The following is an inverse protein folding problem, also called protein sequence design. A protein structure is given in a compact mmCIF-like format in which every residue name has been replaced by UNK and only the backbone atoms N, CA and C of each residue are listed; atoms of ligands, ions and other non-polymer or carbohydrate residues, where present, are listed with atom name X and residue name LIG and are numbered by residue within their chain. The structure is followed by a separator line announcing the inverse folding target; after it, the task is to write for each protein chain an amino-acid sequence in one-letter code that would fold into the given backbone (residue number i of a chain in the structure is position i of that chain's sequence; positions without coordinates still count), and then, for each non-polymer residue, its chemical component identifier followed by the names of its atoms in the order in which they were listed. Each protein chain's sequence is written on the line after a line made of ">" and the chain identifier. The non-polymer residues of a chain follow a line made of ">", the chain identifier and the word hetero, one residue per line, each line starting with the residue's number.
data_IF_496840521837
#
_entry.id   IF_496840521837
#
_cell.length_a   1.000
_cell.length_b   1.000
_cell.length_c   1.000
_cell.angle_alpha   90.00
_cell.angle_beta   90.00
_cell.angle_gamma   90.00
#
_symmetry.space_group_name_H-M   'P 1'
#
loop_
_entity.id
_entity.type
_entity.pdbx_description
1 polymer ?
#
# COMPACT_ATOMS: atom_id res chain seq x y z
N UNK A 1 60.38 -33.06 -33.05
CA UNK A 1 59.40 -32.14 -33.13
C UNK A 1 58.08 -32.01 -32.10
N UNK A 2 58.64 -31.72 -30.86
CA UNK A 2 56.75 -31.70 -30.36
C UNK A 2 56.02 -30.35 -29.90
N UNK A 3 54.99 -30.99 -30.57
CA UNK A 3 53.96 -29.30 -31.08
C UNK A 3 53.36 -29.23 -29.26
N UNK A 4 53.53 -28.37 -29.06
CA UNK A 4 52.91 -27.50 -27.71
C UNK A 4 51.44 -26.71 -28.13
N UNK A 5 50.74 -27.54 -28.04
CA UNK A 5 49.09 -27.39 -27.84
C UNK A 5 48.89 -26.12 -26.47
N UNK A 6 48.41 -24.98 -27.19
CA UNK A 6 48.59 -23.88 -26.35
C UNK A 6 47.00 -23.84 -25.64
N UNK A 7 46.07 -24.18 -25.06
CA UNK A 7 44.30 -24.11 -25.12
C UNK A 7 44.42 -22.92 -23.97
N UNK A 8 43.64 -21.82 -24.58
CA UNK A 8 43.37 -20.59 -24.51
C UNK A 8 42.26 -20.67 -23.00
N UNK A 9 42.66 -20.28 -21.65
CA UNK A 9 42.40 -20.13 -20.30
C UNK A 9 40.99 -19.10 -20.62
N UNK A 10 39.97 -19.35 -21.40
CA UNK A 10 38.63 -18.68 -21.50
C UNK A 10 38.23 -18.53 -20.10
N UNK A 11 38.68 -17.64 -19.15
CA UNK A 11 38.12 -16.78 -18.10
C UNK A 11 36.79 -16.62 -17.64
N UNK A 12 35.44 -16.60 -17.77
CA UNK A 12 34.03 -16.56 -17.14
C UNK A 12 34.37 -15.99 -16.70
N UNK A 13 34.40 -14.33 -16.40
CA UNK A 13 34.08 -13.33 -15.38
C UNK A 13 32.65 -13.56 -15.15
N UNK A 14 31.53 -14.17 -14.25
CA UNK A 14 30.27 -14.15 -14.10
C UNK A 14 30.14 -13.26 -13.10
N UNK A 15 29.93 -11.83 -13.75
CA UNK A 15 29.62 -10.85 -12.78
C UNK A 15 28.88 -11.01 -12.00
N UNK A 16 28.98 -11.14 -11.13
CA UNK A 16 28.67 -11.49 -9.56
C UNK A 16 27.65 -9.61 -9.41
N UNK A 17 26.33 -9.38 -10.14
CA UNK A 17 25.72 -8.59 -9.96
C UNK A 17 25.15 -8.59 -8.46
N UNK A 18 25.96 -7.55 -7.40
CA UNK A 18 25.69 -6.94 -5.93
C UNK A 18 24.08 -6.99 -6.36
N UNK A 19 23.19 -7.43 -5.84
CA UNK A 19 21.51 -7.33 -5.45
C UNK A 19 22.07 -5.57 -4.73
N UNK A 20 21.56 -4.75 -5.26
CA UNK A 20 21.28 -3.38 -4.40
C UNK A 20 20.32 -3.90 -3.24
N UNK A 21 20.76 -3.90 -2.23
CA UNK A 21 19.82 -3.99 -0.67
C UNK A 21 18.69 -3.20 -1.51
N UNK A 22 17.56 -3.36 -0.66
CA UNK A 22 16.19 -2.37 -0.95
C UNK A 22 16.42 -1.42 -0.06
N UNK A 23 15.71 -0.19 -0.57
CA UNK A 23 16.15 1.13 0.02
C UNK A 23 15.22 1.75 1.03
N UNK A 24 14.06 1.03 0.65
CA UNK A 24 12.06 1.15 1.35
C UNK A 24 11.57 0.00 1.83
N UNK A 25 10.95 0.27 2.88
CA UNK A 25 10.62 -0.85 3.35
C UNK A 25 8.96 -0.71 3.18
N UNK A 26 8.16 -0.95 2.97
CA UNK A 26 6.51 -0.73 3.56
C UNK A 26 5.99 -1.59 4.35
N UNK A 27 5.04 -1.04 5.26
CA UNK A 27 4.37 -1.86 6.37
C UNK A 27 2.69 -2.71 6.20
N UNK A 28 2.06 -3.18 6.69
CA UNK A 28 0.82 -3.85 6.99
C UNK A 28 0.76 -3.07 8.56
N UNK A 29 -0.81 -2.46 8.39
CA UNK A 29 -0.81 -2.01 10.21
C UNK A 29 -1.34 -3.23 10.67
N UNK A 30 -0.84 -3.59 11.85
CA UNK A 30 -1.75 -3.91 13.22
C UNK A 30 -2.80 -3.67 14.06
N UNK A 31 -3.72 -3.66 14.00
CA UNK A 31 -4.72 -3.15 15.05
C UNK A 31 -5.70 -3.69 15.81
N UNK A 32 -6.29 -3.48 16.59
CA UNK A 32 -6.86 -4.00 18.07
C UNK A 32 -7.85 -3.61 17.77
N UNK A 33 -8.95 -4.60 18.25
CA UNK A 33 -10.69 -4.50 17.99
C UNK A 33 -11.44 -5.79 17.68
N UNK A 34 -10.94 -6.54 17.17
CA UNK A 34 -11.43 -7.87 16.34
C UNK A 34 -11.42 -8.27 15.11
N UNK A 35 -11.08 -6.69 14.82
CA UNK A 35 -10.96 -6.49 13.49
C UNK A 35 -10.20 -7.64 12.71
N UNK A 36 -10.19 -8.33 11.14
CA UNK A 36 -8.90 -9.65 10.76
C UNK A 36 -8.32 -8.61 9.65
N UNK A 37 -7.05 -7.24 10.50
CA UNK A 37 -5.96 -6.69 9.71
C UNK A 37 -5.30 -7.61 8.83
N UNK A 38 -5.32 -8.96 9.11
CA UNK A 38 -4.56 -10.40 8.12
C UNK A 38 -5.60 -10.29 7.13
N UNK A 39 -6.28 -9.75 6.98
CA UNK A 39 -7.24 -10.74 5.97
C UNK A 39 -6.62 -10.71 4.24
N UNK A 40 -5.90 -10.38 3.92
CA UNK A 40 -4.78 -9.88 2.47
C UNK A 40 -3.93 -10.31 2.66
N UNK A 41 -3.32 -11.97 2.81
CA UNK A 41 -1.87 -11.44 2.96
C UNK A 41 -0.89 -11.94 2.16
N UNK A 42 -1.36 -11.95 0.52
CA UNK A 42 -0.60 -11.87 -0.34
C UNK A 42 -0.53 -10.49 -1.24
N UNK A 43 -1.70 -9.36 -0.84
CA UNK A 43 -1.44 -8.16 -1.40
C UNK A 43 -1.16 -7.52 -1.45
N UNK A 44 -0.14 -6.99 -0.37
CA UNK A 44 1.38 -6.42 -0.11
C UNK A 44 2.16 -6.94 -0.85
N UNK A 45 2.85 -8.37 -1.04
CA UNK A 45 3.81 -9.11 -1.96
C UNK A 45 3.94 -8.80 -2.93
N UNK A 46 2.53 -9.06 -3.75
CA UNK A 46 2.24 -8.85 -5.06
C UNK A 46 1.89 -7.10 -5.30
N UNK A 47 1.64 -6.42 -4.42
CA UNK A 47 1.79 -5.07 -4.92
C UNK A 47 3.36 -4.37 -5.20
N UNK A 48 4.09 -4.69 -4.06
CA UNK A 48 5.67 -4.67 -3.89
C UNK A 48 6.17 -4.94 -5.27
N UNK A 49 5.90 -6.45 -5.53
CA UNK A 49 6.55 -7.11 -6.74
C UNK A 49 5.93 -6.12 -8.19
N UNK A 50 4.87 -5.97 -8.57
CA UNK A 50 3.90 -4.84 -9.47
C UNK A 50 4.54 -3.93 -9.63
N UNK A 51 4.94 -3.51 -8.37
CA UNK A 51 5.52 -1.56 -8.45
C UNK A 51 7.15 -1.61 -8.62
N UNK A 52 7.93 -2.66 -8.26
CA UNK A 52 8.94 -2.85 -8.27
C UNK A 52 9.29 -3.33 -9.82
N UNK A 53 8.73 -3.96 -10.29
CA UNK A 53 8.52 -3.72 -11.96
C UNK A 53 8.05 -3.05 -13.14
N UNK A 54 7.09 -2.37 -12.55
CA UNK A 54 6.50 -1.39 -13.26
C UNK A 54 7.15 0.26 -13.23
N UNK A 55 7.29 0.53 -11.68
CA UNK A 55 7.89 2.31 -11.32
C UNK A 55 9.41 2.23 -10.73
N UNK A 56 10.14 1.31 -11.45
CA UNK A 56 11.65 1.25 -10.64
C UNK A 56 11.70 1.43 -9.18
N UNK A 57 10.91 0.55 -8.02
CA UNK A 57 11.16 1.14 -7.22
C UNK A 57 11.97 -0.04 -6.89
N UNK A 58 12.55 -0.06 -5.76
CA UNK A 58 13.54 -1.17 -5.06
C UNK A 58 12.98 -0.78 -3.54
N UNK A 59 11.58 -1.46 -3.74
CA UNK A 59 11.19 -1.91 -2.29
C UNK A 59 11.18 -3.48 -2.37
N UNK A 60 11.11 -3.52 0.00
CA UNK A 60 11.75 -4.50 0.23
C UNK A 60 10.88 -5.42 0.00
N UNK A 61 10.87 -6.74 -0.90
CA UNK A 61 9.74 -8.00 -0.92
C UNK A 61 8.90 -8.36 0.17
N UNK A 62 9.45 -8.86 0.66
CA UNK A 62 8.96 -8.84 2.09
C UNK A 62 8.42 -7.69 2.99
N UNK A 63 7.27 -7.07 2.89
CA UNK A 63 6.73 -6.33 4.22
C UNK A 63 6.72 -6.20 5.02
N UNK A 64 6.94 -5.54 6.38
CA UNK A 64 6.84 -5.30 7.62
C UNK A 64 5.43 -5.74 8.30
N UNK A 65 5.26 -6.01 9.26
CA UNK A 65 4.01 -5.61 10.31
C UNK A 65 4.30 -4.89 11.36
N UNK A 66 3.24 -4.03 11.54
CA UNK A 66 3.97 -2.64 12.50
C UNK A 66 2.25 -2.64 13.50
N UNK A 67 2.49 -2.36 14.60
CA UNK A 67 1.97 -2.11 15.61
C UNK A 67 1.41 -0.81 15.40
N UNK A 68 0.34 -0.09 15.71
CA UNK A 68 -0.22 1.52 15.82
C UNK A 68 0.71 2.00 17.16
N UNK A 69 0.55 1.64 17.69
CA UNK A 69 1.38 2.28 19.00
C UNK A 69 2.94 1.68 19.18
N UNK A 70 3.19 1.38 18.35
CA UNK A 70 5.25 0.83 17.91
C UNK A 70 5.84 1.99 17.40
N UNK A 71 7.17 2.27 17.97
CA UNK A 71 7.83 3.71 17.53
C UNK A 71 8.35 3.43 15.75
N UNK A 72 8.55 1.53 15.50
CA UNK A 72 9.11 1.46 14.92
C UNK A 72 8.26 2.12 13.10
N UNK A 73 7.06 2.28 13.60
CA UNK A 73 5.94 2.72 12.58
C UNK A 73 6.98 3.66 11.38
N UNK A 74 7.62 4.55 12.33
CA UNK A 74 8.40 5.81 11.52
C UNK A 74 9.39 5.54 10.58
N UNK A 75 9.74 4.10 10.71
CA UNK A 75 10.64 3.76 9.91
C UNK A 75 9.93 3.15 8.49
N UNK A 76 8.66 2.97 7.89
CA UNK A 76 7.80 2.95 6.66
C UNK A 76 7.38 4.06 6.33
N UNK A 77 7.53 4.47 5.14
CA UNK A 77 6.60 5.83 4.43
C UNK A 77 5.80 5.55 4.07
N UNK A 78 5.13 4.41 3.91
CA UNK A 78 3.92 4.34 3.67
C UNK A 78 3.73 2.64 4.44
N UNK A 79 2.35 2.72 4.91
CA UNK A 79 1.51 1.69 5.60
C UNK A 79 0.12 1.87 5.49
N UNK A 80 0.15 0.31 5.17
CA UNK A 80 -0.98 -0.20 4.45
C UNK A 80 -2.13 -1.03 5.75
N UNK A 81 -3.57 -0.35 5.75
CA UNK A 81 -4.53 -0.94 6.55
C UNK A 81 -5.62 -1.33 5.98
N UNK A 82 -5.91 -2.82 5.82
CA UNK A 82 -7.17 -3.37 5.86
C UNK A 82 -7.96 -4.13 6.42
N UNK A 83 -9.00 -4.56 6.44
CA UNK A 83 -9.91 -6.03 6.75
C UNK A 83 -11.11 -5.49 7.37
N UNK A 84 -11.85 -6.10 8.04
CA UNK A 84 -13.61 -6.20 8.26
C UNK A 84 -13.42 -6.15 9.67
N UNK A 85 -14.77 -5.84 9.95
CA UNK A 85 -15.16 -5.18 11.27
C UNK A 85 -14.69 -4.07 12.17
N UNK A 86 -14.28 -4.80 13.37
CA UNK A 86 -14.15 -3.55 14.06
C UNK A 86 -12.52 -3.09 14.30
N UNK A 87 -11.88 -1.58 14.48
CA UNK A 87 -11.07 -0.97 14.50
C UNK A 87 -10.72 -0.10 16.44
N UNK A 88 -9.39 -0.57 16.58
CA UNK A 88 -9.83 0.32 17.89
C UNK A 88 -8.23 0.73 18.36
N UNK A 89 -7.70 2.04 18.22
CA UNK A 89 -6.61 2.49 19.11
C UNK A 89 -7.09 3.07 20.27
N UNK A 90 -5.98 2.60 21.40
CA UNK A 90 -6.20 3.51 22.39
C UNK A 90 -5.25 4.62 22.56
N UNK A 91 -5.49 5.43 23.71
CA UNK A 91 -4.65 7.18 23.69
C UNK A 91 -3.06 6.80 23.25
N UNK A 92 -2.46 6.06 23.14
CA UNK A 92 -0.85 6.05 23.00
C UNK A 92 -1.11 5.63 21.37
N UNK A 93 -1.84 4.75 20.91
CA UNK A 93 -1.69 4.31 19.37
C UNK A 93 -2.33 5.19 18.83
N UNK A 94 -3.44 6.17 19.11
CA UNK A 94 -3.89 7.15 18.46
C UNK A 94 -2.58 8.52 18.54
N UNK A 95 -1.98 8.67 19.60
CA UNK A 95 -1.28 9.63 19.71
C UNK A 95 0.17 9.19 18.97
N UNK A 96 0.55 7.95 18.78
CA UNK A 96 1.86 7.68 18.00
C UNK A 96 1.56 7.67 16.50
N UNK A 97 -0.31 7.17 16.03
CA UNK A 97 -0.09 7.24 14.81
C UNK A 97 -0.11 8.65 13.56
N UNK A 98 -0.44 9.44 15.03
CA UNK A 98 -0.98 10.70 14.74
C UNK A 98 0.36 11.52 14.45
N UNK A 99 1.39 11.08 15.45
CA UNK A 99 2.59 11.81 15.13
C UNK A 99 3.34 11.27 13.74
N UNK A 100 3.16 10.00 13.43
CA UNK A 100 3.90 9.70 12.42
C UNK A 100 3.30 10.27 11.08
N UNK A 101 2.07 10.38 11.24
CA UNK A 101 1.24 11.16 10.10
C UNK A 101 1.81 12.67 9.41
N UNK A 102 1.87 13.27 10.53
CA UNK A 102 2.13 14.59 10.69
C UNK A 102 3.58 15.18 10.74
N UNK A 103 4.38 13.86 10.34
CA UNK A 103 6.49 13.53 10.16
C UNK A 103 6.76 13.30 9.58
N UNK A 104 5.61 12.68 8.53
CA UNK A 104 5.66 12.86 6.86
C UNK A 104 5.48 11.41 6.24
N UNK A 105 4.74 10.40 7.59
CA UNK A 105 4.20 9.12 7.11
C UNK A 105 3.28 9.40 6.07
N UNK A 106 2.79 8.22 5.61
CA UNK A 106 1.43 7.99 4.79
C UNK A 106 0.74 6.86 5.52
N UNK A 107 -1.06 7.31 5.30
CA UNK A 107 -1.24 6.02 5.78
C UNK A 107 -2.37 5.72 4.88
N UNK A 108 -2.34 4.49 3.97
CA UNK A 108 -3.56 3.55 3.08
C UNK A 108 -4.63 2.62 3.96
N UNK A 109 -5.61 3.11 4.16
CA UNK A 109 -6.35 2.31 4.72
C UNK A 109 -7.72 1.89 3.41
N UNK A 110 -8.10 0.40 3.58
CA UNK A 110 -8.55 -0.31 2.28
C UNK A 110 -9.44 -0.92 3.30
N UNK A 111 -10.76 -0.67 2.94
CA UNK A 111 -12.54 -1.43 3.68
C UNK A 111 -12.75 -2.42 2.74
N UNK A 112 -12.34 -3.61 3.34
CA UNK A 112 -12.63 -5.05 2.87
C UNK A 112 -14.33 -5.06 3.10
N UNK A 113 -15.29 -4.55 3.07
CA UNK A 113 -16.45 -4.54 4.12
C UNK A 113 -16.72 -4.28 5.34
N UNK A 114 -17.31 -3.18 5.51
CA UNK A 114 -17.77 -3.03 6.81
C UNK A 114 -16.72 -2.58 8.29
N UNK A 115 -15.72 -1.95 7.82
CA UNK A 115 -14.71 -1.23 8.24
C UNK A 115 -15.10 0.43 8.68
N UNK A 116 -15.98 1.06 7.48
CA UNK A 116 -16.23 2.19 7.55
C UNK A 116 -16.89 2.68 8.72
N UNK A 117 -17.78 2.19 9.56
CA UNK A 117 -18.37 2.72 10.43
C UNK A 117 -18.24 2.77 12.18
N UNK A 118 -16.47 2.13 11.64
CA UNK A 118 -15.51 1.67 13.10
C UNK A 118 -14.01 2.62 12.50
N UNK A 119 -13.65 2.97 11.94
CA UNK A 119 -12.30 3.55 10.92
C UNK A 119 -12.71 5.11 11.24
N UNK A 120 -13.74 5.45 10.75
CA UNK A 120 -14.17 6.93 10.88
C UNK A 120 -13.79 7.50 12.04
N UNK A 121 -14.20 6.91 13.39
CA UNK A 121 -14.42 7.40 14.75
C UNK A 121 -12.79 7.04 15.22
N UNK A 122 -12.14 6.48 14.69
CA UNK A 122 -10.80 5.86 15.13
C UNK A 122 -9.81 7.31 14.58
N UNK A 123 -10.18 7.42 13.36
CA UNK A 123 -9.25 8.22 12.77
C UNK A 123 -9.85 9.76 12.94
N UNK A 124 -10.60 10.00 13.58
CA UNK A 124 -11.35 11.15 14.50
C UNK A 124 -11.01 11.12 15.48
N UNK A 125 -10.41 10.22 16.33
CA UNK A 125 -9.43 10.08 17.39
C UNK A 125 -7.94 10.37 17.32
N UNK A 126 -7.66 10.05 16.64
CA UNK A 126 -6.16 10.38 15.97
C UNK A 126 -6.05 11.12 15.43
N UNK A 127 -7.05 12.03 14.70
CA UNK A 127 -6.56 13.37 14.12
C UNK A 127 -8.10 14.06 14.16
N UNK A 128 -8.14 14.67 15.78
CA UNK A 128 -9.62 15.30 16.00
C UNK A 128 -9.63 16.68 15.05
N UNK A 129 -8.90 17.59 14.32
CA UNK A 129 -9.06 18.42 13.67
C UNK A 129 -9.48 18.01 12.28
N UNK A 130 -9.48 17.26 12.06
CA UNK A 130 -9.44 16.61 10.48
C UNK A 130 -10.78 16.06 10.38
N UNK A 131 -11.33 15.96 8.87
CA UNK A 131 -12.70 15.13 8.52
C UNK A 131 -12.19 14.36 7.41
N UNK A 132 -12.48 13.42 6.89
CA UNK A 132 -12.36 12.71 6.00
C UNK A 132 -13.26 13.74 4.47
N UNK A 133 -12.34 13.94 3.41
CA UNK A 133 -12.75 14.63 2.49
C UNK A 133 -12.69 13.81 1.05
N UNK A 134 -13.56 13.64 0.51
CA UNK A 134 -14.01 12.99 -1.03
C UNK A 134 -12.98 13.81 -1.55
N UNK A 135 -11.98 13.01 -2.60
CA UNK A 135 -10.96 13.22 -3.27
C UNK A 135 -11.69 13.40 -4.60
N UNK A 136 -11.39 14.26 -5.32
CA UNK A 136 -12.11 14.83 -6.80
C UNK A 136 -11.37 14.00 -7.80
N UNK A 137 -12.01 13.59 -8.72
CA UNK A 137 -11.32 12.08 -9.29
C UNK A 137 -9.72 12.99 -10.60
N UNK A 138 -9.97 14.22 -10.49
CA UNK A 138 -8.32 15.14 -11.08
C UNK A 138 -7.92 14.76 -10.20
N UNK A 139 -7.79 14.63 -8.92
CA UNK A 139 -7.02 14.84 -7.46
C UNK A 139 -5.64 14.13 -8.38
N UNK A 140 -3.90 14.37 -7.95
CA UNK A 140 -2.85 13.55 -8.20
C UNK A 140 -2.74 12.45 -8.15
N UNK A 141 -3.68 11.62 -7.21
CA UNK A 141 -3.01 10.12 -6.86
C UNK A 141 -3.86 9.66 -7.73
N UNK A 142 -4.70 9.66 -8.77
CA UNK A 142 -5.57 9.33 -9.46
C UNK A 142 -4.59 8.98 -10.78
N UNK A 143 -3.78 9.61 -10.73
CA UNK A 143 -2.98 10.46 -12.52
C UNK A 143 -1.01 10.42 -12.25
N UNK A 144 -0.62 9.13 -11.74
CA UNK A 144 -0.02 9.45 -11.36
C UNK A 144 1.12 8.39 -12.95
N UNK A 145 1.13 7.34 -12.59
CA UNK A 145 1.65 5.72 -13.96
C UNK A 145 0.51 5.75 -14.65
N UNK A 146 -0.51 5.59 -14.21
CA UNK A 146 -1.79 5.00 -14.47
C UNK A 146 -3.05 6.31 -14.61
N UNK A 147 -3.80 6.37 -15.79
CA UNK A 147 -5.11 7.26 -15.46
C UNK A 147 -5.74 6.60 -14.66
N UNK A 148 -6.34 6.63 -14.24
CA UNK A 148 -7.97 6.68 -13.53
C UNK A 148 -9.10 8.05 -13.77
N UNK A 149 -9.51 8.21 -14.79
CA UNK A 149 -10.40 9.49 -15.00
C UNK A 149 -11.40 9.80 -14.19
N UNK A 150 -12.12 8.18 -13.46
CA UNK A 150 -13.24 8.29 -12.70
C UNK A 150 -13.15 8.05 -11.59
N UNK A 151 -11.82 8.13 -10.90
CA UNK A 151 -11.57 7.51 -10.01
C UNK A 151 -11.17 6.33 -9.34
N UNK A 152 -11.37 5.85 -8.11
CA UNK A 152 -11.03 4.19 -7.51
C UNK A 152 -12.26 3.21 -8.97
N UNK A 153 -10.96 2.05 -8.80
CA UNK A 153 -12.04 1.22 -9.61
C UNK A 153 -12.48 0.28 -8.78
N UNK A 154 -13.84 0.20 -9.04
CA UNK A 154 -14.59 -0.90 -8.03
C UNK A 154 -13.84 -2.63 -8.62
N UNK A 155 -13.43 -2.76 -7.34
CA UNK A 155 -13.37 -4.62 -7.42
C UNK A 155 -14.67 -5.70 -7.51
N UNK A 156 -14.72 -5.77 -5.63
CA UNK A 156 -15.74 -5.69 -5.69
C UNK A 156 -17.34 -5.17 -5.23
N UNK A 157 -18.47 -5.63 -5.63
CA UNK A 157 -19.49 -5.42 -5.10
C UNK A 157 -20.24 -5.68 -3.82
N UNK A 158 -20.46 -5.24 -3.47
CA UNK A 158 -20.93 -4.98 -1.86
C UNK A 158 -22.56 -5.40 -1.60
N UNK A 159 -22.88 -3.37 -1.95
CA UNK A 159 -24.15 -2.80 -1.46
C UNK A 159 -24.75 -2.06 -2.68
N UNK A 160 -24.34 -2.13 -3.61
CA UNK A 160 -24.55 -1.04 -4.81
C UNK A 160 -23.88 0.15 -4.93
N UNK A 161 -23.18 0.09 -3.41
CA UNK A 161 -22.39 2.18 -3.67
C UNK A 161 -21.20 1.98 -4.80
N UNK A 162 -20.97 3.31 -5.43
CA UNK A 162 -20.12 3.49 -5.64
C UNK A 162 -18.40 3.65 -5.34
N UNK A 163 -17.44 3.18 -5.90
CA UNK A 163 -16.06 3.04 -5.26
C UNK A 163 -16.04 5.01 -4.95
N UNK A 164 -15.37 5.23 -3.55
CA UNK A 164 -14.82 6.12 -3.43
C UNK A 164 -13.28 6.46 -2.81
N UNK A 165 -12.81 7.49 -3.43
CA UNK A 165 -11.21 7.75 -2.48
C UNK A 165 -11.33 9.10 -1.49
N UNK A 166 -11.15 8.93 -0.10
CA UNK A 166 -11.27 10.04 1.05
C UNK A 166 -10.20 10.24 1.07
N UNK A 167 -9.99 11.84 1.59
CA UNK A 167 -8.59 12.05 2.00
C UNK A 167 -8.32 12.68 3.51
N UNK A 168 -8.03 13.09 4.34
CA UNK A 168 -7.05 13.34 5.51
C UNK A 168 -6.01 14.26 4.77
N UNK A 169 -6.40 15.57 5.06
CA UNK A 169 -5.16 17.10 4.77
C UNK A 169 -4.64 17.00 5.57
N UNK A 170 -3.04 17.60 5.99
CA UNK A 170 -2.75 18.71 6.64
C UNK A 170 -1.98 19.45 6.26
N UNK A 171 -2.07 21.02 6.00
CA UNK A 171 -1.30 21.93 5.66
C UNK A 171 -0.95 21.50 4.08
N UNK A 172 -1.95 21.20 3.45
CA UNK A 172 -1.93 20.79 1.83
C UNK A 172 -1.46 19.53 1.69
N UNK A 173 -0.56 18.89 2.81
CA UNK A 173 -0.37 17.39 2.54
C UNK A 173 -1.40 16.39 2.52
N UNK A 174 -1.61 15.27 1.72
CA UNK A 174 -2.48 14.02 2.30
C UNK A 174 -1.95 13.28 2.84
N UNK A 175 -2.19 12.94 4.73
CA UNK A 175 -1.78 12.02 5.03
C UNK A 175 -2.05 10.71 5.16
N UNK A 176 -3.42 10.75 4.81
CA UNK A 176 -3.98 9.11 4.74
C UNK A 176 -5.45 9.56 3.79
N UNK A 177 -5.23 8.45 2.67
CA UNK A 177 -5.65 7.80 1.87
C UNK A 177 -6.66 6.46 2.25
N UNK A 178 -8.38 6.73 2.11
CA UNK A 178 -9.26 5.64 2.34
C UNK A 178 -9.85 5.56 0.95
N UNK A 179 -9.47 4.40 0.86
CA UNK A 179 -10.65 3.48 -0.51
C UNK A 179 -11.43 2.66 0.20
N UNK A 180 -13.02 3.31 -0.03
CA UNK A 180 -14.08 2.82 0.52
C UNK A 180 -14.67 2.23 -0.92
N UNK A 181 -15.70 1.18 -0.51
CA UNK A 181 -16.35 0.23 -1.45
C UNK A 181 -15.66 0.28 -2.61
N UNK A 182 -14.32 -0.40 -2.34
CA UNK A 182 -13.67 -0.86 -3.81
C UNK A 182 -12.68 -1.86 -3.57
N UNK A 183 -12.12 -2.32 -2.32
CA UNK A 183 -11.52 -4.04 -2.06
C UNK A 183 -10.25 -3.71 -2.86
N UNK A 184 -9.58 -2.67 -3.05
CA UNK A 184 -8.52 -3.11 -3.67
C UNK A 184 -7.25 -3.72 -3.18
N UNK A 185 -7.27 -4.14 -1.76
CA UNK A 185 -6.96 -5.08 -1.26
C UNK A 185 -6.70 -6.86 -2.18
N UNK A 186 -7.95 -6.75 -1.90
CA UNK A 186 -8.49 -8.33 -2.36
C UNK A 186 -8.00 -8.36 -4.14
N UNK A 187 -8.31 -7.31 -4.98
CA UNK A 187 -7.97 -6.99 -6.10
C UNK A 187 -5.91 -7.57 -6.41
N UNK A 188 -5.24 -7.55 -5.01
CA UNK A 188 -3.60 -7.33 -5.24
C UNK A 188 -3.76 -9.06 -4.73
N UNK A 189 -4.82 -9.90 -4.40
CA UNK A 189 -4.22 -11.00 -3.51
C UNK A 189 -3.58 -11.76 -4.78
N UNK A 190 -3.62 -12.92 -4.65
CA UNK A 190 -2.80 -14.39 -5.78
C UNK A 190 -4.36 -14.42 -7.18
N UNK A 191 -4.12 -14.89 -7.54
CA UNK A 191 -5.43 -15.21 -8.99
C UNK A 191 -6.40 -15.80 -8.23
N UNK A 192 -6.57 -17.24 -7.52
CA UNK A 192 -7.38 -17.80 -6.38
C UNK A 192 -7.87 -17.74 -5.88
N UNK A 193 -7.39 -16.42 -5.06
CA UNK A 193 -7.80 -16.35 -3.78
C UNK A 193 -9.64 -15.84 -3.98
N UNK A 194 -9.83 -14.70 -4.69
CA UNK A 194 -10.64 -13.90 -5.22
C UNK A 194 -11.52 -14.61 -6.40
N UNK A 195 -10.71 -15.40 -7.08
CA UNK A 195 -10.70 -15.48 -8.65
C UNK A 195 -11.21 -14.59 -9.46
N UNK A 196 -10.75 -13.38 -9.16
CA UNK A 196 -11.05 -12.22 -9.90
C UNK A 196 -10.54 -12.51 -11.33
N UNK A 197 -11.28 -11.51 -12.54
CA UNK A 197 -10.39 -11.43 -13.87
C UNK A 197 -8.92 -10.98 -13.80
N UNK A 198 -8.27 -11.54 -14.77
CA UNK A 198 -6.98 -10.47 -14.71
C UNK A 198 -6.48 -9.36 -15.14
N UNK A 199 -8.02 -8.62 -15.76
CA UNK A 199 -7.87 -7.47 -16.26
C UNK A 199 -8.31 -6.53 -14.88
N UNK A 200 -9.23 -7.33 -13.62
CA UNK A 200 -10.17 -6.51 -12.52
C UNK A 200 -8.45 -6.47 -11.55
N UNK A 201 -7.61 -7.27 -11.99
CA UNK A 201 -6.81 -7.21 -10.81
C UNK A 201 -5.39 -6.53 -11.53
N UNK A 202 -5.58 -6.40 -12.36
CA UNK A 202 -4.19 -5.59 -13.03
C UNK A 202 -5.21 -3.66 -12.31
N UNK A 203 -6.11 -3.69 -12.69
CA UNK A 203 -6.41 -2.14 -12.70
C UNK A 203 -6.75 -2.15 -11.21
N UNK A 204 -6.30 -3.10 -10.20
CA UNK A 204 -6.41 -3.07 -8.47
C UNK A 204 -4.93 -2.85 -8.07
N UNK A 205 -3.70 -3.54 -9.28
CA UNK A 205 -2.39 -3.13 -9.13
C UNK A 205 -2.13 -2.20 -9.37
N UNK A 206 -2.68 -1.29 -10.94
CA UNK A 206 -2.53 -0.04 -11.26
C UNK A 206 -2.48 1.19 -10.54
N UNK A 207 -3.61 0.87 -9.83
CA UNK A 207 -4.32 1.86 -8.65
C UNK A 207 -3.33 1.93 -7.26
N UNK A 208 -2.89 0.39 -6.99
CA UNK A 208 -2.10 0.67 -5.95
C UNK A 208 -0.40 1.06 -6.03
N UNK A 209 0.22 1.17 -7.69
CA UNK A 209 1.04 1.45 -7.88
C UNK A 209 1.11 2.92 -8.26
N UNK A 210 -0.45 3.64 -8.43
CA UNK A 210 -0.36 5.02 -8.30
C UNK A 210 0.07 5.87 -6.82
N UNK A 211 -1.02 5.05 -5.73
CA UNK A 211 -0.52 5.39 -4.41
C UNK A 211 0.63 5.07 -3.89
N UNK A 212 1.80 4.21 -3.70
CA UNK A 212 2.83 4.34 -4.09
C UNK A 212 3.81 5.38 -4.80
N UNK A 213 3.37 5.55 -6.23
CA UNK A 213 4.06 6.57 -6.85
C UNK A 213 3.75 8.06 -5.94
N UNK A 214 2.86 8.19 -5.56
CA UNK A 214 2.21 9.45 -5.03
C UNK A 214 3.19 9.63 -3.80
N UNK A 215 3.26 8.79 -3.06
CA UNK A 215 3.46 9.00 -1.86
C UNK A 215 5.28 9.29 -1.61
N UNK A 216 5.66 8.47 -2.51
CA UNK A 216 6.98 8.52 -3.31
C UNK A 216 7.65 10.13 -4.09
N UNK A 217 7.06 10.78 -4.65
CA UNK A 217 7.24 11.46 -5.60
C UNK A 217 7.06 12.98 -4.94
N UNK A 218 5.95 13.15 -3.68
CA UNK A 218 5.77 13.92 -2.56
C UNK A 218 6.99 14.50 -1.78
#
# INVERSE_FOLDING_TARGET
>A
MRKLFLIPLVLLLLGLQSAVPPSVEIALLKYRGGGDWYANPTSLPNLIEFCNQNLNTNINPDNATVDAGDPQIFNYPFVHMTGHGNVVFDDQEARNLRNYLLAGGFLHIDDNYGLDVYIRPQMKKVLPELDFVELPYSHPIYHQKYEFPNGLPKIHEHDGKPAQGFGLFWEGRLLCFYSYETDLGDGWEDPEVHNDSPETRLKALKMGANLIQYVFSE
#
